data_IF_365592364336
#
_entry.id   IF_365592364336
#
_cell.length_a   1.000
_cell.length_b   1.000
_cell.length_c   1.000
_cell.angle_alpha   90.00
_cell.angle_beta   90.00
_cell.angle_gamma   90.00
#
_symmetry.space_group_name_H-M   'P 1'
#
loop_
_entity.id
_entity.type
_entity.pdbx_description
1 polymer ?
#
# COMPACT_ATOMS: atom_id res chain seq x y z
N UNK A 1 -19.87 -7.83 -25.66
CA UNK A 1 -19.17 -8.44 -24.51
C UNK A 1 -18.31 -7.64 -23.59
N UNK A 2 -18.80 -7.39 -22.26
CA UNK A 2 -18.30 -6.03 -21.34
C UNK A 2 -16.53 -6.44 -21.15
N UNK A 3 -16.25 -5.70 -22.35
CA UNK A 3 -14.53 -5.38 -21.57
C UNK A 3 -14.35 -5.52 -20.22
N UNK A 4 -14.00 -6.24 -19.30
CA UNK A 4 -13.33 -6.17 -17.85
C UNK A 4 -12.44 -5.21 -17.93
N UNK A 5 -12.77 -4.19 -17.69
CA UNK A 5 -11.59 -2.97 -17.81
C UNK A 5 -10.60 -3.42 -16.25
N UNK A 6 -9.38 -3.41 -16.81
CA UNK A 6 -8.60 -3.59 -15.58
C UNK A 6 -8.81 -2.71 -14.80
N UNK A 7 -8.31 -2.78 -13.16
CA UNK A 7 -8.35 -1.97 -12.00
C UNK A 7 -7.32 -0.60 -12.61
N UNK A 8 -7.79 0.83 -12.50
CA UNK A 8 -7.32 1.71 -12.97
C UNK A 8 -6.54 2.40 -11.53
N UNK A 9 -5.37 3.21 -11.33
CA UNK A 9 -4.81 3.86 -10.47
C UNK A 9 -5.59 4.11 -9.06
N UNK A 10 -7.04 4.80 -9.18
CA UNK A 10 -8.19 5.22 -8.64
C UNK A 10 -8.51 4.14 -7.70
N UNK A 11 -8.70 2.41 -8.06
CA UNK A 11 -8.92 1.81 -7.63
C UNK A 11 -7.66 1.53 -6.59
N UNK A 12 -6.71 2.11 -6.37
CA UNK A 12 -5.33 1.17 -5.23
C UNK A 12 -5.78 2.61 -4.57
N UNK A 13 -6.08 4.03 -4.08
CA UNK A 13 -5.97 4.95 -3.63
C UNK A 13 -7.10 4.60 -2.27
N UNK A 14 -6.59 4.38 -1.39
CA UNK A 14 -7.17 4.64 -0.06
C UNK A 14 -6.48 4.39 1.14
N UNK A 15 -6.46 4.22 2.23
CA UNK A 15 -6.32 3.60 3.74
C UNK A 15 -6.19 2.53 3.49
N UNK A 16 -4.79 1.90 4.33
CA UNK A 16 -5.15 0.25 4.42
C UNK A 16 -4.45 -0.31 5.86
N UNK A 17 -4.84 -1.03 6.26
CA UNK A 17 -4.57 -1.69 7.81
C UNK A 17 -3.27 -2.39 7.31
N UNK A 18 -2.02 -2.61 8.04
CA UNK A 18 -0.75 -3.80 7.66
C UNK A 18 -0.45 -4.66 8.88
N UNK A 19 -0.71 -5.70 8.83
CA UNK A 19 -0.81 -6.77 10.23
C UNK A 19 0.55 -6.50 10.75
N UNK A 20 2.02 -6.54 9.91
CA UNK A 20 2.82 -6.15 9.59
C UNK A 20 3.27 -5.33 10.61
N UNK A 21 2.53 -3.67 11.00
CA UNK A 21 2.74 -2.80 11.66
C UNK A 21 1.55 -2.20 12.19
N UNK A 22 1.15 -3.21 13.17
CA UNK A 22 -0.26 -3.14 13.61
C UNK A 22 -0.65 -1.43 14.23
N UNK A 23 -2.10 -0.86 13.96
CA UNK A 23 -2.27 0.65 13.73
C UNK A 23 -1.07 1.56 13.40
N UNK A 24 -0.36 1.36 12.64
CA UNK A 24 0.25 1.79 11.65
C UNK A 24 -0.10 1.99 9.95
N UNK A 25 -1.54 3.18 10.11
CA UNK A 25 -2.13 2.93 8.39
C UNK A 25 -0.85 3.13 6.99
N UNK A 26 -1.07 2.41 6.10
CA UNK A 26 -0.45 2.73 4.99
C UNK A 26 -1.65 3.71 4.16
N UNK A 27 -1.19 4.51 3.51
CA UNK A 27 -1.83 5.47 2.51
C UNK A 27 -1.48 5.48 1.01
N UNK A 28 -2.74 5.14 0.13
CA UNK A 28 -1.72 5.51 -1.21
C UNK A 28 -2.81 6.64 -1.90
N UNK A 29 -2.19 6.86 -2.54
CA UNK A 29 -2.98 8.39 -3.00
C UNK A 29 -2.34 8.49 -4.68
N UNK A 30 -2.67 8.98 -5.20
CA UNK A 30 -2.19 9.72 -6.77
C UNK A 30 -1.41 11.41 -6.52
N UNK A 31 -0.57 11.42 -6.71
CA UNK A 31 0.05 13.12 -7.05
C UNK A 31 0.50 13.30 -8.12
N UNK A 32 0.95 14.30 -8.71
CA UNK A 32 1.53 14.55 -9.94
C UNK A 32 2.73 13.83 -10.28
N UNK A 33 3.53 12.92 -9.75
CA UNK A 33 4.52 12.59 -9.79
C UNK A 33 4.13 10.92 -10.04
N UNK A 34 2.78 10.47 -9.39
CA UNK A 34 2.21 9.19 -9.81
C UNK A 34 1.72 8.69 -8.88
N UNK A 35 1.55 7.15 -8.48
CA UNK A 35 1.25 6.46 -7.22
C UNK A 35 2.14 6.98 -6.14
N UNK A 36 1.75 7.45 -5.02
CA UNK A 36 2.27 7.67 -3.60
C UNK A 36 1.66 6.71 -2.74
N UNK A 37 2.63 5.83 -1.71
CA UNK A 37 2.45 5.47 -0.44
C UNK A 37 3.20 5.70 0.00
N UNK A 38 2.51 6.13 1.24
CA UNK A 38 2.44 7.15 2.72
C UNK A 38 1.99 6.16 3.99
N UNK A 39 3.15 6.45 4.92
CA UNK A 39 2.55 6.45 6.57
C UNK A 39 4.00 6.32 7.25
N UNK A 40 3.83 5.46 8.72
CA UNK A 40 4.47 4.85 9.40
C UNK A 40 5.18 3.94 10.23
N UNK A 41 6.37 3.79 10.60
CA UNK A 41 6.35 2.40 11.41
C UNK A 41 6.55 3.22 12.76
N UNK A 42 6.28 2.43 13.78
CA UNK A 42 6.62 2.34 14.81
C UNK A 42 6.78 0.65 15.46
N UNK A 43 7.15 0.48 16.78
CA UNK A 43 7.69 -0.79 17.35
C UNK A 43 7.64 -0.96 18.69
N UNK A 44 6.42 -1.85 19.35
CA UNK A 44 6.22 -2.69 18.11
C UNK A 44 5.17 -2.62 17.15
N UNK A 45 4.43 -1.12 16.82
CA UNK A 45 3.51 -0.74 16.20
C UNK A 45 3.22 0.71 16.59
N UNK A 46 1.87 1.24 16.38
CA UNK A 46 1.55 2.63 16.48
C UNK A 46 0.46 2.70 17.56
N UNK A 47 -0.20 1.72 18.03
CA UNK A 47 -0.76 1.98 19.13
C UNK A 47 -1.22 1.97 20.67
N UNK A 48 0.01 2.19 21.36
CA UNK A 48 0.56 2.51 22.59
C UNK A 48 1.42 3.97 22.78
N UNK A 49 1.49 4.55 21.66
CA UNK A 49 2.36 6.24 21.18
C UNK A 49 3.71 5.92 21.38
N UNK A 50 3.75 4.85 21.05
CA UNK A 50 5.06 4.43 19.87
C UNK A 50 5.43 5.46 19.41
N UNK A 51 7.10 5.50 19.22
CA UNK A 51 7.74 7.05 18.33
C UNK A 51 7.77 6.22 16.97
N UNK A 52 6.97 7.32 15.97
CA UNK A 52 6.58 6.85 14.63
C UNK A 52 7.67 7.58 14.00
N UNK A 53 8.26 7.02 12.37
CA UNK A 53 8.81 7.14 11.41
C UNK A 53 8.28 7.30 10.46
N UNK A 54 7.88 8.58 9.85
CA UNK A 54 7.29 8.63 8.53
C UNK A 54 8.03 8.27 7.29
N UNK A 55 7.23 7.99 6.71
CA UNK A 55 8.12 7.93 5.10
C UNK A 55 7.34 7.59 4.06
N UNK A 56 7.21 8.22 2.98
CA UNK A 56 6.48 7.81 2.12
C UNK A 56 7.52 7.15 0.39
N UNK A 57 6.96 6.25 -0.49
CA UNK A 57 7.51 5.55 -1.41
C UNK A 57 6.44 5.61 -2.95
N UNK A 58 7.11 5.50 -3.85
CA UNK A 58 6.35 5.54 -5.04
C UNK A 58 5.82 4.42 -5.85
N UNK A 59 5.24 3.78 -6.07
CA UNK A 59 4.58 3.11 -6.68
C UNK A 59 4.04 3.22 -7.98
N UNK A 60 4.47 2.25 -9.03
CA UNK A 60 4.01 2.13 -10.64
C UNK A 60 3.34 0.89 -10.75
N UNK A 61 2.09 1.10 -11.58
CA UNK A 61 0.54 -0.02 -11.81
C UNK A 61 0.55 -0.51 -12.79
N UNK A 62 0.44 -1.58 -13.03
CA UNK A 62 0.09 -2.11 -14.60
C UNK A 62 -1.27 -1.97 -15.04
N UNK A 63 -1.90 -1.87 -15.92
CA UNK A 63 -3.50 -2.03 -16.02
C UNK A 63 -4.25 -3.75 -16.04
N UNK A 64 -4.70 -3.81 -14.89
CA UNK A 64 -5.18 -5.12 -14.37
C UNK A 64 -4.70 -4.97 -12.92
N UNK A 65 -4.57 -5.82 -11.59
CA UNK A 65 -5.39 -5.99 -10.66
C UNK A 65 -3.36 -6.44 -10.13
N UNK A 66 -2.35 -5.15 -10.14
CA UNK A 66 -1.36 -5.51 -10.04
C UNK A 66 -0.60 -3.84 -9.76
N UNK A 67 0.26 -3.26 -8.49
CA UNK A 67 0.68 -2.61 -7.87
C UNK A 67 2.16 -3.06 -7.57
N UNK A 68 3.14 -2.06 -8.29
CA UNK A 68 4.69 -2.23 -7.53
C UNK A 68 5.03 -1.27 -6.81
N UNK A 69 5.26 -1.06 -5.54
CA UNK A 69 5.98 -0.60 -4.80
C UNK A 69 7.23 -0.70 -4.65
N UNK A 70 7.68 0.70 -4.58
CA UNK A 70 9.40 0.68 -4.34
C UNK A 70 9.59 0.83 -2.86
N UNK A 71 10.24 0.14 -2.46
CA UNK A 71 10.41 -0.21 -0.58
C UNK A 71 11.91 -0.18 -0.25
N UNK A 72 12.63 0.07 -1.36
CA UNK A 72 14.46 0.63 -1.73
C UNK A 72 14.78 2.37 -0.82
N UNK A 73 13.66 2.86 -0.50
CA UNK A 73 14.22 4.33 0.57
C UNK A 73 14.43 3.41 1.91
N UNK A 74 13.51 2.51 2.61
CA UNK A 74 13.47 1.59 3.60
C UNK A 74 14.11 0.54 3.40
N UNK A 75 15.32 -0.14 2.54
CA UNK A 75 15.86 -0.87 2.63
C UNK A 75 15.05 -2.32 2.33
N UNK A 76 14.35 -2.05 1.79
CA UNK A 76 13.58 -3.41 0.98
C UNK A 76 13.91 -3.45 -0.69
N UNK A 77 12.66 -4.42 -1.50
CA UNK A 77 12.67 -4.46 -2.92
C UNK A 77 12.38 -3.33 -3.18
N UNK A 78 13.08 -3.03 -4.75
CA UNK A 78 12.61 -1.96 -5.77
C UNK A 78 11.30 -1.95 -6.15
N UNK A 79 10.66 -3.23 -6.35
CA UNK A 79 9.05 -3.71 -7.64
C UNK A 79 8.54 -4.33 -6.69
N UNK A 80 8.28 -4.77 -5.13
CA UNK A 80 7.35 -5.34 -4.53
C UNK A 80 6.07 -5.38 -5.20
N UNK A 81 6.11 -7.09 -6.08
CA UNK A 81 4.19 -6.86 -6.66
C UNK A 81 3.34 -7.02 -5.02
N UNK A 82 2.62 -6.10 -5.52
CA UNK A 82 1.20 -5.75 -4.46
C UNK A 82 0.37 -6.62 -5.15
N UNK A 83 -0.64 -7.79 -5.24
CA UNK A 83 -2.20 -7.69 -5.69
C UNK A 83 -3.12 -7.76 -5.26
N UNK A 84 -4.18 -7.18 -6.61
CA UNK A 84 -5.62 -7.05 -5.51
C UNK A 84 -6.11 -8.40 -5.06
N UNK A 85 -7.09 -8.42 -3.87
CA UNK A 85 -7.23 -9.63 -3.73
C UNK A 85 -8.91 -9.01 -2.88
N UNK A 86 -9.91 -8.75 -3.74
CA UNK A 86 -11.19 -8.68 -3.21
C UNK A 86 -10.91 -7.27 -2.23
N UNK A 87 -10.53 -7.42 -0.96
CA UNK A 87 -10.61 -6.34 0.20
C UNK A 87 -9.32 -5.79 0.29
N UNK A 88 -8.19 -5.81 -0.31
CA UNK A 88 -6.98 -5.79 0.27
C UNK A 88 -5.72 -5.68 -0.99
N UNK A 89 -4.87 -5.71 -0.66
CA UNK A 89 -3.25 -6.01 -1.79
C UNK A 89 -2.87 -6.55 -0.79
N UNK A 90 -2.29 -8.47 -1.43
CA UNK A 90 -1.81 -9.16 -1.09
C UNK A 90 -0.10 -9.10 -1.97
N UNK A 91 0.79 -9.24 -0.82
CA UNK A 91 2.49 -9.66 -0.95
C UNK A 91 2.90 -11.14 -1.32
N UNK A 92 4.04 -11.21 -2.10
CA UNK A 92 4.43 -12.52 -2.02
C UNK A 92 5.34 -13.24 -0.64
N UNK A 93 5.06 -11.98 0.34
CA UNK A 93 5.54 -12.57 1.73
C UNK A 93 4.41 -12.96 2.71
N UNK A 94 3.33 -13.35 1.98
CA UNK A 94 1.85 -13.78 2.66
C UNK A 94 1.62 -12.27 3.65
N UNK A 95 1.61 -11.07 3.02
CA UNK A 95 1.26 -9.76 4.07
C UNK A 95 0.35 -9.51 3.04
N UNK A 96 -1.29 -8.71 3.80
CA UNK A 96 -1.99 -8.81 3.36
C UNK A 96 -2.26 -6.67 3.61
N UNK A 97 -2.31 -6.30 3.06
CA UNK A 97 -2.75 -4.61 3.45
C UNK A 97 -4.40 -4.39 3.07
N UNK A 98 -5.20 -5.08 4.17
CA UNK A 98 -6.56 -4.41 4.23
C UNK A 98 -7.30 -3.49 3.76
N UNK A 99 -8.06 -2.95 2.99
CA UNK A 99 -8.60 -1.75 3.11
C UNK A 99 -9.12 -1.25 4.28
N UNK A 100 -9.35 -0.33 4.74
CA UNK A 100 -10.13 0.29 6.19
C UNK A 100 -11.08 1.51 5.51
N UNK A 101 -12.11 1.31 5.60
CA UNK A 101 -13.17 2.44 5.33
C UNK A 101 -12.93 3.51 6.16
N UNK A 102 -12.37 5.08 5.54
CA UNK A 102 -12.49 5.86 6.30
C UNK A 102 -13.29 6.32 6.55
N UNK A 103 -13.40 6.41 8.10
CA UNK A 103 -14.23 6.95 8.70
C UNK A 103 -14.12 8.62 9.06
#
# INVERSE_FOLDING_TARGET
>A
PARAFGKSSEDWVGRYADPKHPGCRREINIALEGVVVSGSDGTPGCLKGERQKNWNLMASWKPGDELLIDFSPKGGPKDLLGKWEGDGIRFPDGNKWKRIATR
#
